data_IF_716517516577
#
_entry.id   IF_716517516577
#
_cell.length_a   1.000
_cell.length_b   1.000
_cell.length_c   1.000
_cell.angle_alpha   90.00
_cell.angle_beta   90.00
_cell.angle_gamma   90.00
#
_symmetry.space_group_name_H-M   'P 1'
#
loop_
_entity.id
_entity.type
_entity.pdbx_description
1 polymer ?
#
# COMPACT_ATOMS: atom_id res chain seq x y z
N UNK A 1 -10.66 29.69 21.24
CA UNK A 1 -11.14 29.84 20.27
C UNK A 1 -11.40 31.36 20.52
N UNK A 2 -11.12 32.70 19.63
CA UNK A 2 -11.93 33.69 20.28
C UNK A 2 -11.78 33.84 21.59
N UNK A 3 -10.50 33.57 22.13
CA UNK A 3 -10.25 34.05 23.33
C UNK A 3 -10.64 33.06 24.53
N UNK A 4 -11.40 32.24 24.18
CA UNK A 4 -12.22 31.23 24.86
C UNK A 4 -11.95 29.82 24.99
N UNK A 5 -12.26 28.77 26.03
CA UNK A 5 -12.09 27.66 25.88
C UNK A 5 -13.66 27.01 26.05
N UNK A 6 -13.69 26.11 24.52
CA UNK A 6 -14.96 25.13 24.97
C UNK A 6 -14.79 24.49 25.16
N UNK A 7 -15.98 23.55 26.67
CA UNK A 7 -16.09 21.91 27.31
C UNK A 7 -17.36 21.57 26.46
N UNK A 8 -17.26 20.33 26.02
CA UNK A 8 -18.19 19.39 25.85
C UNK A 8 -18.19 17.99 26.29
N UNK A 9 -19.16 17.86 27.04
CA UNK A 9 -19.36 16.55 27.61
C UNK A 9 -20.20 15.50 26.78
N UNK A 10 -19.43 14.06 26.58
CA UNK A 10 -19.97 13.32 26.24
C UNK A 10 -20.28 11.88 27.16
N UNK A 11 -21.51 10.91 27.56
CA UNK A 11 -21.72 10.14 28.19
C UNK A 11 -22.81 8.64 27.33
N UNK A 12 -21.80 7.68 26.68
CA UNK A 12 -22.64 7.01 25.89
C UNK A 12 -23.71 7.29 24.95
N UNK A 13 -22.38 8.22 23.75
CA UNK A 13 -23.01 8.81 22.78
C UNK A 13 -24.12 9.84 22.91
N UNK A 14 -23.98 10.54 24.13
CA UNK A 14 -25.22 11.77 24.46
C UNK A 14 -24.52 12.69 25.14
N UNK A 15 -24.70 13.58 24.77
CA UNK A 15 -24.01 15.31 25.38
C UNK A 15 -24.74 15.00 26.97
N UNK A 16 -23.67 14.94 27.75
CA UNK A 16 -24.52 15.58 29.21
C UNK A 16 -24.53 16.83 29.72
N UNK A 17 -25.44 16.80 30.34
CA UNK A 17 -26.37 18.31 30.47
C UNK A 17 -26.89 18.68 29.63
N UNK A 18 -27.80 19.64 30.12
CA UNK A 18 -29.30 20.54 29.53
C UNK A 18 -28.83 20.92 28.17
N UNK A 19 -29.34 20.69 27.00
CA UNK A 19 -29.56 20.92 25.81
C UNK A 19 -28.93 22.27 25.49
N UNK A 20 -29.23 23.18 26.49
CA UNK A 20 -28.60 25.21 26.23
C UNK A 20 -27.57 25.39 27.30
N UNK A 21 -27.07 24.09 28.31
CA UNK A 21 -26.22 24.80 29.00
C UNK A 21 -24.91 23.57 29.01
N UNK A 22 -25.09 22.84 28.11
CA UNK A 22 -24.02 21.30 27.81
C UNK A 22 -22.59 22.10 27.37
N UNK A 23 -22.55 22.85 26.47
CA UNK A 23 -21.40 23.78 25.71
C UNK A 23 -20.84 24.44 26.83
N UNK A 24 -19.85 24.34 27.66
CA UNK A 24 -19.04 24.98 28.77
C UNK A 24 -17.81 26.01 28.02
N UNK A 25 -18.56 27.23 28.39
CA UNK A 25 -17.48 28.51 27.92
C UNK A 25 -16.52 29.25 29.23
N UNK A 26 -15.46 29.13 29.32
CA UNK A 26 -14.08 29.69 29.85
C UNK A 26 -13.43 30.55 28.83
N UNK A 27 -13.29 32.05 30.04
CA UNK A 27 -12.29 32.40 29.48
C UNK A 27 -10.72 32.37 29.23
N UNK A 28 -9.93 32.49 28.39
CA UNK A 28 -8.66 31.63 28.00
C UNK A 28 -8.04 33.00 27.86
N UNK A 29 -6.68 32.75 28.90
CA UNK A 29 -5.58 33.78 28.12
C UNK A 29 -4.19 33.18 26.97
N UNK A 30 -4.31 31.81 26.67
CA UNK A 30 -3.65 31.03 26.16
C UNK A 30 -3.64 31.45 24.64
N UNK A 31 -2.67 32.35 24.41
CA UNK A 31 -2.91 32.37 22.83
C UNK A 31 -2.61 31.60 21.75
N UNK A 32 -2.38 29.99 22.20
CA UNK A 32 -2.72 29.00 21.12
C UNK A 32 -4.35 28.40 20.87
N UNK A 33 -4.37 27.98 19.55
CA UNK A 33 -5.58 27.39 19.14
C UNK A 33 -5.55 26.21 19.31
N UNK A 34 -5.88 24.99 19.23
CA UNK A 34 -5.90 23.40 19.42
C UNK A 34 -7.19 23.14 19.93
N UNK A 35 -7.40 21.81 19.86
CA UNK A 35 -8.38 20.70 19.76
C UNK A 35 -8.15 19.45 21.04
N UNK A 36 -8.38 19.57 22.14
CA UNK A 36 -8.24 18.29 23.11
C UNK A 36 -10.15 17.03 22.90
N UNK A 37 -9.28 16.07 22.35
CA UNK A 37 -10.20 15.13 22.75
C UNK A 37 -9.77 14.35 23.65
N UNK A 38 -10.41 14.12 24.80
CA UNK A 38 -10.49 12.68 25.72
C UNK A 38 -11.47 11.73 25.44
N UNK A 39 -11.06 10.18 25.09
CA UNK A 39 -12.38 9.31 25.10
C UNK A 39 -11.87 8.20 26.09
N UNK A 40 -12.57 7.40 26.33
CA UNK A 40 -12.58 5.95 27.45
C UNK A 40 -13.23 5.09 26.72
N UNK A 41 -12.90 3.75 25.94
CA UNK A 41 -13.59 3.16 24.86
C UNK A 41 -15.03 2.41 26.59
N UNK A 42 -15.88 1.70 26.16
CA UNK A 42 -16.79 1.68 27.13
C UNK A 42 -16.97 -0.21 26.65
N UNK A 43 -16.35 -1.40 27.93
CA UNK A 43 -16.41 -2.49 27.98
C UNK A 43 -17.93 -3.14 27.53
N UNK A 44 -18.90 -2.18 27.62
CA UNK A 44 -20.48 -2.67 27.39
C UNK A 44 -20.32 -2.87 25.79
N UNK A 45 -19.58 -2.12 25.22
CA UNK A 45 -19.18 -2.09 23.71
C UNK A 45 -18.15 -3.27 22.88
N UNK A 46 -17.19 -2.74 23.62
CA UNK A 46 -16.20 -3.53 23.55
C UNK A 46 -15.58 -4.66 24.18
N UNK A 47 -14.75 -5.55 24.02
CA UNK A 47 -14.51 -7.00 24.43
C UNK A 47 -13.35 -6.60 25.47
N UNK A 48 -12.68 -5.79 24.60
CA UNK A 48 -11.35 -5.64 25.26
C UNK A 48 -10.86 -4.09 24.91
N UNK A 49 -10.21 -3.05 25.82
CA UNK A 49 -10.01 -2.00 25.87
C UNK A 49 -8.36 -2.00 25.70
N UNK A 50 -7.58 -2.86 25.93
CA UNK A 50 -6.41 -2.78 25.82
C UNK A 50 -5.86 -2.78 24.59
N UNK A 51 -5.28 -1.33 23.94
CA UNK A 51 -4.72 -1.31 22.40
C UNK A 51 -3.54 -1.26 22.60
N UNK A 52 -2.63 -1.72 21.83
CA UNK A 52 -0.90 -2.37 21.85
C UNK A 52 -0.86 -1.06 21.66
N UNK A 53 0.50 -0.50 22.23
CA UNK A 53 1.25 0.67 21.81
C UNK A 53 1.97 0.95 20.67
N UNK A 54 1.81 -0.22 20.37
CA UNK A 54 2.40 -0.49 18.31
C UNK A 54 1.44 0.36 17.40
N UNK A 55 0.26 0.27 17.99
CA UNK A 55 -0.81 0.19 16.72
C UNK A 55 -0.91 1.54 16.94
N UNK A 56 -0.51 2.95 17.95
CA UNK A 56 -0.92 3.77 18.09
C UNK A 56 0.32 4.47 17.27
N UNK A 57 1.60 3.75 17.18
CA UNK A 57 3.03 4.43 16.71
C UNK A 57 2.73 4.28 14.53
N UNK A 58 2.39 3.24 14.62
CA UNK A 58 2.41 2.62 13.39
C UNK A 58 1.08 3.62 12.80
N UNK A 59 -0.11 3.54 13.58
CA UNK A 59 -1.13 5.22 12.95
C UNK A 59 -0.80 6.47 12.75
N UNK A 60 0.43 7.07 13.80
CA UNK A 60 0.70 8.33 13.97
C UNK A 60 2.01 8.36 12.85
N UNK A 61 2.77 7.05 12.72
CA UNK A 61 3.62 6.87 11.12
C UNK A 61 3.21 7.17 10.19
N UNK A 62 2.09 6.43 9.30
CA UNK A 62 1.55 6.85 8.57
C UNK A 62 0.46 7.97 8.62
N UNK A 63 -0.02 8.71 9.26
CA UNK A 63 -0.18 10.20 9.27
C UNK A 63 0.58 11.20 9.03
N UNK A 64 2.09 10.50 10.01
CA UNK A 64 2.97 12.14 8.98
C UNK A 64 3.95 11.78 7.97
N UNK A 65 3.82 10.57 7.24
CA UNK A 65 4.23 10.10 5.91
C UNK A 65 3.59 11.28 5.09
N UNK A 66 2.03 10.99 5.28
CA UNK A 66 0.86 12.47 4.14
C UNK A 66 0.64 13.46 4.62
N UNK A 67 1.16 13.78 5.55
CA UNK A 67 1.02 15.15 6.34
C UNK A 67 2.64 15.28 6.57
N UNK A 68 3.31 16.54 5.20
CA UNK A 68 4.54 16.60 5.41
C UNK A 68 4.47 17.89 6.13
N UNK A 69 5.64 17.96 7.27
CA UNK A 69 6.46 18.95 8.00
C UNK A 69 4.99 18.88 8.96
N UNK A 70 4.02 18.15 9.48
CA UNK A 70 3.49 17.76 10.53
C UNK A 70 4.10 16.60 11.61
N UNK A 71 4.32 17.35 12.69
CA UNK A 71 4.49 16.28 13.41
C UNK A 71 3.66 15.59 14.73
N UNK A 72 3.63 14.53 14.70
CA UNK A 72 3.18 13.51 15.63
C UNK A 72 3.62 13.02 16.56
N UNK A 73 3.10 13.58 17.85
CA UNK A 73 3.68 13.03 18.86
C UNK A 73 2.96 11.82 19.93
N UNK A 74 3.60 10.81 19.88
CA UNK A 74 3.05 9.69 21.09
C UNK A 74 3.19 10.01 22.76
N UNK A 75 2.97 9.94 23.49
CA UNK A 75 2.94 10.05 25.29
C UNK A 75 2.27 8.83 25.81
N UNK A 76 3.28 8.15 26.08
CA UNK A 76 2.36 6.99 26.63
C UNK A 76 3.03 7.00 28.27
N UNK A 77 1.79 7.06 29.23
CA UNK A 77 1.82 7.11 30.45
C UNK A 77 2.42 5.53 31.04
N UNK A 78 3.48 5.58 32.11
CA UNK A 78 4.07 4.76 32.17
C UNK A 78 4.20 4.57 33.73
N UNK A 79 5.01 3.60 34.24
CA UNK A 79 5.03 3.33 36.17
C UNK A 79 5.55 4.86 36.32
N UNK A 80 6.80 4.96 35.84
CA UNK A 80 8.19 5.87 35.82
C UNK A 80 7.09 7.57 35.60
N UNK A 81 6.40 7.36 34.60
CA UNK A 81 6.02 8.75 33.97
C UNK A 81 5.48 8.67 32.34
N UNK A 82 6.11 9.88 31.61
CA UNK A 82 5.67 9.40 30.24
C UNK A 82 6.99 9.59 29.96
N UNK A 83 6.61 8.18 28.61
CA UNK A 83 7.75 8.17 27.19
C UNK A 83 6.84 9.08 26.41
N UNK A 84 8.06 10.01 25.27
CA UNK A 84 7.37 10.68 24.18
C UNK A 84 8.23 9.98 22.90
N UNK A 85 7.34 10.08 22.03
CA UNK A 85 8.30 9.49 20.78
C UNK A 85 7.28 10.33 19.51
N UNK A 86 8.35 10.78 18.61
CA UNK A 86 7.63 11.95 17.65
C UNK A 86 7.98 11.52 16.20
N UNK A 87 7.05 11.40 15.47
CA UNK A 87 6.85 11.09 14.06
C UNK A 87 6.46 11.89 13.16
N UNK A 88 7.67 12.75 11.83
CA UNK A 88 8.07 13.59 11.66
C UNK A 88 8.70 13.60 10.30
N UNK A 89 7.95 13.79 8.87
CA UNK A 89 8.68 13.56 7.62
C UNK A 89 8.60 15.01 7.00
N UNK A 90 9.96 15.76 7.18
CA UNK A 90 9.57 16.88 6.03
C UNK A 90 9.45 16.87 4.65
N UNK A 91 10.07 15.60 3.83
CA UNK A 91 9.57 15.91 2.70
C UNK A 91 8.63 14.75 2.46
N UNK A 92 7.56 14.20 3.64
CA UNK A 92 6.40 13.50 3.39
C UNK A 92 7.45 11.76 3.05
N UNK A 93 6.33 11.52 1.65
CA UNK A 93 6.39 9.81 1.07
C UNK A 93 7.66 9.59 1.10
N UNK A 94 8.73 10.86 0.47
CA UNK A 94 10.00 10.56 0.10
C UNK A 94 11.04 9.98 1.13
N UNK A 95 10.67 11.11 2.17
CA UNK A 95 12.03 10.66 3.52
C UNK A 95 11.26 9.13 4.26
N UNK A 96 10.39 8.91 4.06
CA UNK A 96 9.83 7.78 4.30
C UNK A 96 10.35 6.45 3.50
N UNK A 97 10.00 6.50 1.78
CA UNK A 97 10.51 5.67 1.07
C UNK A 97 12.03 5.92 1.63
N UNK A 98 12.69 6.19 1.96
CA UNK A 98 14.42 6.38 1.75
C UNK A 98 14.98 5.78 3.00
N UNK A 99 14.00 6.11 4.13
CA UNK A 99 14.21 5.30 5.70
C UNK A 99 13.73 4.17 5.31
N UNK A 100 12.89 3.32 4.48
CA UNK A 100 12.30 2.19 4.41
C UNK A 100 13.23 1.61 3.96
N UNK A 101 13.97 1.82 2.69
CA UNK A 101 14.87 0.76 1.22
C UNK A 101 16.02 0.84 2.18
N UNK A 102 16.60 2.44 2.64
CA UNK A 102 17.89 2.55 3.36
C UNK A 102 18.93 2.74 2.04
N UNK A 103 19.70 2.22 2.06
CA UNK A 103 21.30 2.03 1.16
C UNK A 103 20.51 0.45 -0.01
N UNK A 104 19.73 0.07 -0.02
CA UNK A 104 20.10 -1.38 -0.60
C UNK A 104 18.72 -1.08 -1.69
N UNK A 105 19.11 0.04 -2.58
CA UNK A 105 17.91 0.19 -3.94
C UNK A 105 18.82 -0.16 -5.05
N UNK A 106 18.06 -0.56 -5.78
CA UNK A 106 18.52 -0.70 -7.49
C UNK A 106 18.69 0.32 -7.72
N UNK A 107 17.91 1.53 -8.03
CA UNK A 107 17.64 2.88 -8.43
C UNK A 107 17.11 3.57 -7.20
N UNK A 108 17.40 4.94 -7.66
CA UNK A 108 17.45 6.28 -6.45
C UNK A 108 15.54 6.30 -6.35
N UNK A 109 15.15 6.50 -5.37
CA UNK A 109 14.02 6.78 -5.49
C UNK A 109 13.80 8.31 -5.52
N UNK A 110 12.55 8.11 -7.02
CA UNK A 110 12.45 9.28 -7.75
C UNK A 110 10.60 9.74 -7.31
N UNK A 111 10.87 11.09 -6.79
CA UNK A 111 9.16 11.81 -6.53
C UNK A 111 8.90 12.12 -7.70
N UNK A 112 7.00 12.07 -8.05
CA UNK A 112 6.36 12.45 -9.07
C UNK A 112 5.54 12.93 -8.71
N UNK A 113 4.83 13.86 -9.27
CA UNK A 113 3.59 14.52 -8.82
C UNK A 113 2.91 15.34 -10.39
N UNK A 114 1.71 15.26 -9.99
CA UNK A 114 0.41 16.33 -11.10
C UNK A 114 -0.98 16.20 -10.35
N UNK A 115 -1.16 17.25 -11.23
CA UNK A 115 -2.87 17.58 -10.65
C UNK A 115 -3.41 17.12 -11.70
N UNK A 116 -4.31 16.65 -12.08
CA UNK A 116 -5.70 16.24 -12.58
C UNK A 116 -7.27 16.56 -12.40
N UNK A 117 -8.02 16.81 -13.51
CA UNK A 117 -9.00 17.30 -13.19
C UNK A 117 -10.21 17.08 -13.81
N UNK A 118 -11.32 16.04 -13.61
CA UNK A 118 -12.04 15.44 -14.76
C UNK A 118 -13.53 14.56 -13.39
N UNK A 119 -14.43 13.87 -14.30
CA UNK A 119 -14.86 13.20 -13.49
C UNK A 119 -15.47 11.98 -13.34
N UNK A 120 -16.06 10.76 -12.38
CA UNK A 120 -16.19 9.93 -12.58
C UNK A 120 -17.23 9.41 -13.91
N UNK A 121 -18.58 9.70 -14.41
CA UNK A 121 -19.48 9.76 -15.02
C UNK A 121 -20.16 11.48 -15.59
N UNK A 122 -20.13 11.24 -17.11
CA UNK A 122 -20.69 12.30 -17.74
C UNK A 122 -22.07 13.24 -17.17
N UNK A 123 -22.49 12.45 -15.79
CA UNK A 123 -23.51 13.29 -15.29
C UNK A 123 -23.16 14.03 -13.91
N UNK A 124 -21.69 13.98 -13.70
CA UNK A 124 -21.04 14.27 -12.46
C UNK A 124 -20.13 15.26 -13.01
N UNK A 125 -20.57 16.27 -11.73
CA UNK A 125 -19.39 17.75 -11.89
C UNK A 125 -17.91 17.52 -11.95
N UNK A 126 -17.25 17.91 -12.10
CA UNK A 126 -15.69 17.74 -12.55
C UNK A 126 -14.98 18.18 -11.36
N UNK A 127 -13.81 16.97 -10.77
CA UNK A 127 -13.37 17.53 -9.14
C UNK A 127 -12.05 17.79 -9.98
N UNK A 128 -10.73 18.13 -8.67
CA UNK A 128 -9.65 18.31 -8.77
C UNK A 128 -8.88 17.14 -8.28
N UNK A 129 -7.79 16.34 -8.45
CA UNK A 129 -7.46 15.15 -8.17
C UNK A 129 -5.38 16.03 -8.07
N UNK A 130 -5.11 16.09 -6.82
CA UNK A 130 -3.81 15.89 -6.68
C UNK A 130 -2.93 14.43 -6.67
N UNK A 131 -2.14 13.77 -7.50
CA UNK A 131 -1.75 12.57 -7.02
C UNK A 131 0.06 13.08 -7.07
N UNK A 132 0.73 12.58 -6.19
CA UNK A 132 1.85 12.74 -5.68
C UNK A 132 2.28 10.80 -5.15
N UNK A 133 3.62 10.77 -5.85
CA UNK A 133 4.33 8.97 -5.39
C UNK A 133 5.75 9.51 -5.73
N UNK A 134 5.85 8.25 -4.65
CA UNK A 134 7.71 8.16 -4.62
C UNK A 134 8.01 6.42 -4.95
N UNK A 135 8.83 6.34 -5.65
CA UNK A 135 9.14 4.82 -6.39
C UNK A 135 10.36 4.77 -6.15
N UNK A 136 10.89 3.56 -6.21
CA UNK A 136 12.29 2.82 -6.43
C UNK A 136 12.17 1.49 -6.78
N UNK A 137 13.19 0.70 -7.16
CA UNK A 137 13.36 -0.81 -7.45
C UNK A 137 14.47 -1.16 -6.28
N UNK A 138 13.92 -2.72 -5.72
CA UNK A 138 15.36 -3.40 -4.95
C UNK A 138 15.05 -4.30 -5.12
N UNK A 139 16.31 -5.18 -4.97
CA UNK A 139 16.53 -6.64 -5.42
C UNK A 139 15.40 -7.69 -3.66
N UNK A 140 16.00 -6.70 -2.68
CA UNK A 140 15.87 -7.59 -1.49
C UNK A 140 14.16 -7.30 -0.80
N UNK A 141 13.76 -5.36 -0.73
CA UNK A 141 12.94 -5.17 0.11
C UNK A 141 11.63 -4.86 -0.98
N UNK A 142 10.54 -5.29 -0.83
CA UNK A 142 9.26 -4.76 -1.82
C UNK A 142 8.51 -4.26 -0.64
N UNK A 143 7.82 -3.09 -1.46
CA UNK A 143 7.09 -2.48 -0.66
C UNK A 143 5.81 -1.37 -1.28
N UNK A 144 4.66 -1.54 -1.36
CA UNK A 144 3.25 -0.74 -1.95
C UNK A 144 2.65 -0.34 -1.15
N UNK A 145 2.15 0.99 -0.64
CA UNK A 145 1.23 1.37 -0.22
C UNK A 145 0.34 2.77 -0.66
N UNK A 146 -0.92 2.87 -0.57
CA UNK A 146 -1.66 3.67 -1.25
C UNK A 146 -2.31 4.21 0.05
N UNK A 147 -2.44 6.10 -0.29
CA UNK A 147 -2.91 6.99 0.44
C UNK A 147 -3.92 7.55 -0.04
N UNK A 148 -4.87 7.86 0.17
CA UNK A 148 -6.26 8.86 0.25
C UNK A 148 -6.57 10.11 1.07
N UNK A 149 -6.90 10.73 0.55
CA UNK A 149 -6.71 12.00 1.76
C UNK A 149 -6.57 11.84 3.10
N UNK A 150 -5.28 11.49 3.58
CA UNK A 150 -4.55 11.32 4.67
C UNK A 150 -4.99 9.57 4.91
N UNK A 151 -5.67 9.00 4.47
CA UNK A 151 -5.89 7.86 4.69
C UNK A 151 -5.49 6.22 4.15
N UNK A 152 -4.89 5.85 4.89
CA UNK A 152 -4.46 4.45 4.25
C UNK A 152 -5.43 3.67 3.78
N UNK A 153 -4.97 2.86 2.33
CA UNK A 153 -5.84 2.26 1.72
C UNK A 153 -5.40 0.86 1.73
N UNK A 154 -5.65 0.05 2.97
CA UNK A 154 -4.95 -1.10 3.25
C UNK A 154 -5.68 -2.07 2.42
N UNK A 155 -6.68 -2.53 1.96
CA UNK A 155 -7.15 -2.63 0.42
C UNK A 155 -7.05 -2.19 -0.99
N UNK A 156 -6.10 -1.13 -1.00
CA UNK A 156 -5.66 -0.41 -2.40
C UNK A 156 -6.98 0.36 -3.07
N UNK A 157 -7.97 -0.38 -3.90
CA UNK A 157 -8.70 0.08 -4.85
C UNK A 157 -8.22 0.77 -6.18
N UNK A 158 -9.22 1.63 -6.39
CA UNK A 158 -8.40 2.55 -7.90
C UNK A 158 -7.37 2.85 -7.85
N UNK A 159 -6.51 3.33 -6.91
CA UNK A 159 -4.63 3.60 -7.02
C UNK A 159 -3.80 2.54 -6.95
N UNK A 160 -4.24 1.45 -5.99
CA UNK A 160 -3.86 0.02 -6.56
C UNK A 160 -3.98 -0.55 -7.67
N UNK A 161 -5.20 -0.93 -8.72
CA UNK A 161 -5.26 -0.98 -9.67
C UNK A 161 -4.99 -0.09 -10.75
N UNK A 162 -4.60 1.11 -10.84
CA UNK A 162 -3.96 2.26 -11.41
C UNK A 162 -2.46 1.93 -11.30
N UNK A 163 -1.66 1.37 -10.47
CA UNK A 163 -0.52 1.51 -10.35
C UNK A 163 -0.16 -0.21 -11.06
N UNK A 164 -0.82 -1.17 -10.68
CA UNK A 164 -1.01 -2.38 -11.26
C UNK A 164 -0.23 -2.06 -12.92
N UNK A 165 -1.51 -1.99 -13.17
CA UNK A 165 -1.91 -1.86 -14.90
C UNK A 165 -0.80 -0.49 -15.52
N UNK A 166 -0.35 0.43 -15.49
CA UNK A 166 0.46 1.75 -15.67
C UNK A 166 1.47 0.84 -15.35
N UNK A 167 2.08 0.47 -14.32
CA UNK A 167 3.83 0.01 -14.42
C UNK A 167 3.82 -1.40 -14.77
N UNK A 168 3.17 -2.27 -15.33
CA UNK A 168 3.26 -3.27 -15.48
C UNK A 168 3.11 -3.04 -16.98
N UNK A 169 2.15 -2.34 -17.70
CA UNK A 169 2.21 -2.21 -19.51
C UNK A 169 3.40 -1.07 -20.03
N UNK A 170 3.97 -0.46 -18.65
CA UNK A 170 5.00 0.64 -19.33
C UNK A 170 6.55 -0.24 -19.16
N UNK A 171 6.70 -1.13 -18.54
CA UNK A 171 7.99 -1.80 -18.32
C UNK A 171 7.86 -2.56 -19.18
N UNK A 172 6.11 -3.71 -19.45
CA UNK A 172 6.42 -4.83 -20.84
C UNK A 172 6.86 -4.13 -22.15
N UNK A 173 6.20 -2.83 -22.26
CA UNK A 173 6.38 -1.93 -23.39
C UNK A 173 8.63 -1.33 -23.50
N UNK A 174 8.26 -1.43 -22.33
CA UNK A 174 10.11 -0.98 -22.59
C UNK A 174 10.69 -2.13 -22.91
N UNK A 175 10.86 -3.36 -22.33
CA UNK A 175 10.99 -4.43 -22.50
C UNK A 175 11.48 -5.34 -23.66
N UNK A 176 9.84 -4.71 -24.47
CA UNK A 176 9.76 -4.94 -26.12
C UNK A 176 10.43 -4.18 -26.68
N UNK A 177 10.56 -2.93 -26.59
CA UNK A 177 11.91 -2.19 -27.54
C UNK A 177 13.24 -2.40 -27.53
N UNK A 178 13.72 -2.94 -26.06
CA UNK A 178 14.60 -3.31 -26.10
C UNK A 178 15.06 -4.47 -26.46
N UNK A 179 14.15 -5.27 -27.23
CA UNK A 179 14.23 -6.80 -27.56
C UNK A 179 14.97 -7.95 -26.51
N UNK A 180 14.28 -7.68 -25.29
CA UNK A 180 15.06 -8.28 -24.09
C UNK A 180 14.55 -9.89 -23.94
N UNK A 181 13.27 -9.50 -24.60
CA UNK A 181 12.32 -10.97 -24.23
C UNK A 181 13.27 -12.34 -25.08
N UNK A 182 13.23 -13.12 -24.61
CA UNK A 182 13.06 -14.30 -25.73
C UNK A 182 12.79 -14.85 -26.96
N UNK A 183 12.74 -15.74 -27.77
CA UNK A 183 11.80 -16.30 -28.80
C UNK A 183 10.95 -16.89 -27.99
N UNK A 184 9.37 -16.69 -28.29
CA UNK A 184 8.25 -17.57 -27.37
C UNK A 184 8.24 -17.06 -25.87
N UNK A 185 8.76 -16.32 -25.67
CA UNK A 185 8.54 -15.74 -24.18
C UNK A 185 7.81 -14.91 -23.79
N UNK A 186 6.80 -15.36 -22.63
CA UNK A 186 5.28 -14.30 -22.56
C UNK A 186 5.84 -13.25 -21.80
N UNK A 187 4.56 -12.35 -21.75
CA UNK A 187 5.05 -10.74 -21.29
C UNK A 187 4.97 -10.81 -20.02
N UNK A 188 5.93 -10.01 -19.02
CA UNK A 188 5.93 -9.90 -17.94
C UNK A 188 4.14 -9.83 -17.49
N UNK A 189 3.89 -10.01 -15.94
CA UNK A 189 3.07 -9.95 -14.75
C UNK A 189 3.63 -9.07 -13.99
N UNK A 190 1.70 -8.52 -13.28
CA UNK A 190 2.20 -7.30 -11.97
C UNK A 190 3.11 -8.24 -11.06
N UNK A 191 3.10 -9.89 -10.33
CA UNK A 191 3.91 -10.04 -9.53
C UNK A 191 5.55 -10.16 -9.69
N UNK A 192 5.99 -9.94 -11.28
CA UNK A 192 6.91 -9.64 -11.56
C UNK A 192 7.73 -8.40 -11.04
N UNK A 193 7.08 -7.42 -11.37
CA UNK A 193 7.22 -5.81 -11.07
C UNK A 193 7.05 -5.66 -9.34
N UNK A 194 5.79 -6.25 -9.03
CA UNK A 194 5.57 -6.24 -7.23
C UNK A 194 6.72 -6.68 -6.63
N UNK A 195 7.50 -7.84 -7.09
CA UNK A 195 8.58 -8.31 -6.14
C UNK A 195 9.99 -7.54 -5.77
N UNK A 196 9.95 -6.60 -6.84
CA UNK A 196 10.70 -5.42 -6.64
C UNK A 196 10.73 -3.86 -6.23
N UNK A 197 9.30 -3.64 -6.21
CA UNK A 197 8.90 -2.83 -6.43
C UNK A 197 8.65 -2.09 -4.74
N UNK A 198 9.29 -0.96 -4.62
CA UNK A 198 8.68 0.16 -3.51
C UNK A 198 8.23 1.26 -4.02
N UNK A 199 6.80 1.14 -3.59
CA UNK A 199 5.78 2.28 -4.18
C UNK A 199 4.72 3.15 -2.88
N UNK A 200 5.45 4.48 -2.65
CA UNK A 200 4.31 5.18 -1.77
C UNK A 200 3.42 5.98 -2.57
N UNK A 201 2.05 6.10 -2.69
CA UNK A 201 1.04 7.57 -3.30
C UNK A 201 0.53 8.04 -2.19
N UNK A 202 0.53 8.80 -2.70
CA UNK A 202 -0.58 9.95 -1.76
C UNK A 202 -1.62 10.51 -3.12
N UNK A 203 -2.83 10.89 -2.84
CA UNK A 203 -3.85 11.27 -3.52
C UNK A 203 -5.19 11.99 -2.79
N UNK A 204 -4.92 13.36 -3.40
CA UNK A 204 -5.93 13.89 -2.36
C UNK A 204 -7.02 14.25 -3.80
N UNK A 205 -7.95 14.54 -3.63
CA UNK A 205 -9.34 14.85 -3.99
C UNK A 205 -10.50 15.08 -3.14
N UNK A 206 -11.15 15.97 -3.53
CA UNK A 206 -12.66 16.53 -3.09
C UNK A 206 -13.89 16.09 -3.36
N UNK A 207 -13.57 15.08 -4.23
CA UNK A 207 -14.92 13.94 -4.39
C UNK A 207 -14.18 12.37 -3.83
N UNK A 208 -15.04 11.63 -3.07
CA UNK A 208 -14.31 10.65 -2.74
C UNK A 208 -15.31 9.43 -2.58
N UNK A 209 -15.33 8.51 -3.33
CA UNK A 209 -16.09 7.06 -3.32
C UNK A 209 -14.95 5.48 -2.67
N UNK A 210 -15.56 5.87 -1.13
CA UNK A 210 -15.08 4.71 -0.86
C UNK A 210 -15.74 3.29 -0.96
N UNK A 211 -15.69 2.30 -0.96
CA UNK A 211 -15.91 1.11 -1.24
C UNK A 211 -16.73 0.29 0.04
N UNK A 212 -16.81 1.09 1.36
CA UNK A 212 -17.12 0.86 2.76
C UNK A 212 -16.95 1.70 3.63
N UNK A 213 -17.66 1.52 4.64
CA UNK A 213 -17.48 2.26 5.54
C UNK A 213 -15.92 2.75 6.36
N UNK A 214 -15.50 1.27 6.05
CA UNK A 214 -14.02 1.19 6.82
C UNK A 214 -12.92 1.89 6.02
N UNK A 215 -13.17 2.85 5.24
CA UNK A 215 -12.14 3.22 4.27
C UNK A 215 -11.11 3.40 3.80
N UNK A 216 -10.95 1.47 3.52
CA UNK A 216 -9.78 1.04 3.63
C UNK A 216 -9.67 0.70 1.65
N UNK A 217 -10.16 1.44 0.95
CA UNK A 217 -10.04 1.03 -0.59
C UNK A 217 -11.37 2.44 -1.05
N UNK A 218 -10.82 2.72 -2.53
CA UNK A 218 -12.20 3.69 -2.94
C UNK A 218 -12.11 2.87 -4.35
N UNK A 219 -13.04 3.67 -4.65
CA UNK A 219 -13.63 2.97 -6.27
C UNK A 219 -13.72 4.11 -7.45
N UNK A 220 -13.35 5.20 -6.67
CA UNK A 220 -13.49 6.41 -7.99
C UNK A 220 -12.53 6.11 -9.61
N UNK A 221 -14.05 6.31 -10.64
CA UNK A 221 -13.13 5.79 -12.14
C UNK A 221 -12.25 6.77 -11.99
N UNK A 222 -12.53 7.93 -12.48
CA UNK A 222 -11.39 9.12 -12.90
C UNK A 222 -10.34 8.85 -11.91
N UNK A 223 -9.97 8.91 -10.59
CA UNK A 223 -8.72 8.44 -10.23
C UNK A 223 -8.26 7.58 -10.65
N UNK A 224 -8.83 6.47 -10.89
CA UNK A 224 -7.83 5.52 -11.53
C UNK A 224 -7.71 5.23 -13.12
N UNK A 225 -8.50 6.24 -13.88
CA UNK A 225 -8.03 6.64 -15.42
C UNK A 225 -7.00 7.75 -15.18
N UNK A 226 -6.71 8.73 -14.43
CA UNK A 226 -6.03 9.61 -14.29
C UNK A 226 -4.41 8.98 -13.52
N UNK A 227 -4.35 8.20 -11.99
CA UNK A 227 -3.54 7.83 -12.09
C UNK A 227 -2.87 6.69 -13.01
N UNK A 228 -3.22 5.78 -13.70
CA UNK A 228 -3.07 4.83 -14.77
C UNK A 228 -2.21 5.79 -15.80
N UNK A 229 -2.85 7.24 -16.51
CA UNK A 229 -1.75 7.96 -17.18
C UNK A 229 -0.95 8.87 -16.56
N UNK A 230 -0.84 9.24 -15.45
CA UNK A 230 0.33 9.32 -14.24
C UNK A 230 1.51 8.79 -14.68
N UNK A 231 1.17 7.60 -14.11
CA UNK A 231 2.39 6.34 -13.65
C UNK A 231 2.50 5.96 -15.12
N UNK A 232 1.81 5.74 -16.23
CA UNK A 232 2.45 5.83 -17.46
C UNK A 232 3.12 6.07 -18.37
N UNK A 233 2.76 7.05 -18.45
CA UNK A 233 3.67 8.47 -18.48
C UNK A 233 4.92 9.04 -18.37
N UNK A 234 4.62 9.20 -16.62
CA UNK A 234 6.16 9.39 -15.40
C UNK A 234 6.90 8.18 -15.80
N UNK A 235 6.65 7.02 -15.50
CA UNK A 235 7.44 5.53 -15.86
C UNK A 235 8.50 5.20 -17.11
N UNK A 236 7.28 5.76 -18.31
CA UNK A 236 7.50 5.79 -19.71
C UNK A 236 9.57 6.63 -19.62
N UNK A 237 8.86 8.08 -19.42
CA UNK A 237 9.81 8.99 -19.11
C UNK A 237 11.39 8.43 -18.74
N UNK A 238 10.80 8.25 -17.27
CA UNK A 238 11.74 7.56 -16.83
C UNK A 238 13.25 6.54 -16.96
N UNK A 239 12.47 5.85 -17.46
CA UNK A 239 12.84 5.00 -18.14
C UNK A 239 13.65 5.10 -19.51
N UNK A 240 13.53 5.83 -20.27
CA UNK A 240 14.14 6.70 -21.33
C UNK A 240 15.22 7.42 -21.43
N UNK A 241 14.76 8.63 -20.19
CA UNK A 241 15.98 9.24 -19.88
C UNK A 241 17.20 8.69 -18.91
N UNK A 242 16.77 7.70 -18.10
CA UNK A 242 17.70 6.79 -17.34
C UNK A 242 18.12 5.38 -17.43
N UNK A 243 18.84 5.51 -19.08
CA UNK A 243 19.25 3.83 -19.80
C UNK A 243 19.57 2.66 -18.63
N UNK A 244 20.40 3.28 -17.67
CA UNK A 244 21.39 2.32 -16.43
C UNK A 244 20.36 1.62 -16.05
N UNK A 245 19.59 2.81 -14.96
CA UNK A 245 18.46 2.54 -14.33
C UNK A 245 17.70 1.32 -14.82
N UNK A 246 16.79 2.06 -15.91
CA UNK A 246 15.82 1.10 -16.52
C UNK A 246 16.65 -0.54 -17.04
N UNK A 247 17.60 -0.60 -17.22
CA UNK A 247 18.59 -1.86 -17.38
C UNK A 247 18.34 -2.85 -16.09
N UNK A 248 18.73 -2.04 -15.34
CA UNK A 248 18.99 -2.47 -13.93
C UNK A 248 17.08 -3.18 -13.13
N UNK A 249 16.42 -2.33 -13.70
CA UNK A 249 15.01 -3.05 -13.61
C UNK A 249 14.42 -3.64 -14.20
N UNK A 250 14.89 -4.12 -15.53
CA UNK A 250 14.30 -4.86 -16.31
C UNK A 250 15.11 -6.03 -16.07
N UNK A 251 16.06 -6.20 -15.85
CA UNK A 251 17.11 -7.68 -15.79
C UNK A 251 16.36 -7.92 -14.37
N UNK A 252 16.01 -7.09 -13.48
CA UNK A 252 15.21 -7.44 -11.78
C UNK A 252 14.13 -8.49 -12.11
N UNK A 253 13.11 -7.58 -12.98
CA UNK A 253 11.69 -8.14 -13.40
C UNK A 253 12.48 -8.96 -14.63
N UNK A 254 12.69 -9.41 -15.13
CA UNK A 254 13.23 -10.16 -15.77
C UNK A 254 13.57 -11.67 -15.17
N UNK A 255 14.46 -11.65 -13.89
CA UNK A 255 15.22 -12.75 -13.40
C UNK A 255 13.20 -13.38 -12.39
N UNK A 256 12.89 -12.15 -11.69
CA UNK A 256 11.48 -12.33 -11.18
C UNK A 256 10.96 -13.42 -11.95
N UNK A 257 10.72 -13.24 -13.30
CA UNK A 257 9.75 -13.43 -13.95
C UNK A 257 9.96 -15.08 -14.18
N UNK A 258 11.06 -14.51 -14.93
CA UNK A 258 11.80 -16.23 -14.94
C UNK A 258 11.91 -17.52 -13.67
N UNK A 259 12.06 -16.94 -12.91
CA UNK A 259 11.91 -17.35 -11.76
C UNK A 259 11.00 -17.78 -10.98
N UNK A 260 9.94 -16.97 -11.48
CA UNK A 260 8.19 -17.92 -10.94
C UNK A 260 7.70 -18.53 -11.78
N UNK A 261 8.30 -18.77 -13.08
CA UNK A 261 7.96 -19.37 -13.96
C UNK A 261 8.47 -20.66 -14.12
N UNK A 262 9.66 -20.82 -14.05
CA UNK A 262 10.31 -21.85 -13.48
C UNK A 262 9.76 -22.92 -12.21
N UNK A 263 9.45 -21.88 -11.04
CA UNK A 263 8.35 -22.90 -9.79
C UNK A 263 7.47 -23.26 -10.14
N UNK A 264 6.61 -22.39 -10.79
CA UNK A 264 5.01 -23.02 -11.72
C UNK A 264 5.52 -24.24 -12.51
N UNK A 265 6.06 -24.02 -12.96
CA UNK A 265 6.40 -25.35 -14.29
C UNK A 265 6.82 -26.55 -13.29
N UNK A 266 7.44 -26.19 -12.61
CA UNK A 266 7.86 -27.60 -11.20
C UNK A 266 7.02 -27.60 -10.02
N UNK A 267 6.17 -26.97 -10.24
CA UNK A 267 4.62 -27.16 -9.07
C UNK A 267 4.09 -28.10 -10.24
N UNK A 268 3.72 -27.52 -11.24
CA UNK A 268 2.77 -28.40 -11.92
C UNK A 268 3.46 -30.16 -12.66
N UNK A 269 4.73 -30.41 -13.02
CA UNK A 269 5.37 -31.66 -13.44
C UNK A 269 5.31 -32.51 -11.57
N UNK A 270 5.34 -31.77 -10.47
CA UNK A 270 5.29 -32.40 -9.01
C UNK A 270 3.74 -32.82 -8.92
N UNK A 271 2.75 -32.27 -9.38
CA UNK A 271 1.41 -32.24 -9.17
C UNK A 271 0.82 -33.29 -9.91
N UNK A 272 1.25 -32.97 -11.44
CA UNK A 272 1.25 -34.34 -12.16
C UNK A 272 1.50 -35.56 -12.09
N UNK A 273 3.01 -35.55 -11.65
CA UNK A 273 3.37 -37.04 -11.26
C UNK A 273 2.94 -37.89 -10.05
N UNK A 274 2.03 -36.67 -8.75
CA UNK A 274 1.36 -37.20 -8.04
C UNK A 274 0.19 -37.67 -8.44
N UNK A 275 -0.90 -36.91 -9.27
CA UNK A 275 -1.95 -37.21 -9.96
C UNK A 275 -2.23 -38.75 -10.79
N UNK A 276 -1.00 -39.06 -11.32
CA UNK A 276 -0.83 -40.17 -12.36
C UNK A 276 -0.92 -41.71 -10.62
N UNK A 277 0.49 -41.45 -10.22
CA UNK A 277 0.40 -42.17 -9.24
C UNK A 277 -0.91 -42.82 -8.42
N UNK A 278 -1.58 -41.17 -7.78
CA UNK A 278 -3.09 -41.87 -7.04
C UNK A 278 -3.69 -42.01 -7.67
N UNK A 279 -3.84 -42.46 -9.38
CA UNK A 279 -4.99 -42.95 -10.29
C UNK A 279 -4.53 -44.24 -10.89
N UNK A 280 -3.19 -44.48 -10.92
CA UNK A 280 -2.73 -45.68 -10.63
C UNK A 280 -3.07 -46.78 -9.22
N UNK A 281 -2.88 -46.28 -8.18
CA UNK A 281 -3.74 -46.78 -7.30
C UNK A 281 -4.71 -46.85 -6.95
N UNK A 282 -5.74 -46.13 -7.83
CA UNK A 282 -7.14 -46.26 -7.73
C UNK A 282 -7.31 -47.21 -8.71
N UNK A 283 -6.55 -47.54 -9.62
CA UNK A 283 -7.35 -48.15 -10.73
C UNK A 283 -6.70 -49.80 -10.21
N UNK A 284 -5.88 -50.46 -9.80
CA UNK A 284 -5.39 -51.36 -9.20
C UNK A 284 -5.88 -51.83 -7.84
N UNK A 285 -6.85 -51.98 -6.79
CA UNK A 285 -7.12 -52.25 -5.54
C UNK A 285 -5.95 -53.07 -5.08
N UNK A 286 -4.79 -53.57 -5.41
CA UNK A 286 -3.97 -54.12 -4.79
C UNK A 286 -2.41 -54.51 -5.59
N UNK A 287 -2.47 -53.01 -6.25
CA UNK A 287 -1.40 -52.63 -6.61
C UNK A 287 0.15 -52.18 -5.91
N UNK A 288 0.89 -53.12 -5.34
CA UNK A 288 2.02 -52.82 -5.11
C UNK A 288 2.91 -52.38 -5.87
N UNK A 289 3.89 -51.19 -5.85
CA UNK A 289 4.76 -51.05 -7.19
C UNK A 289 6.20 -51.72 -6.40
N UNK A 290 7.24 -52.47 -7.39
CA UNK A 290 8.06 -52.74 -7.15
C UNK A 290 9.18 -52.47 -6.53
N UNK A 291 9.38 -52.22 -5.19
CA UNK A 291 10.45 -51.15 -4.31
C UNK A 291 11.96 -52.06 -5.02
N UNK A 292 11.96 -53.20 -5.93
CA UNK A 292 13.61 -53.56 -6.47
C UNK A 292 14.06 -52.47 -7.32
N UNK A 293 15.25 -52.11 -7.02
CA UNK A 293 16.53 -51.40 -7.93
C UNK A 293 16.66 -52.70 -8.73
N UNK A 294 16.86 -53.81 -8.83
CA UNK A 294 17.20 -54.66 -9.30
C UNK A 294 16.31 -54.97 -10.77
N UNK A 295 16.78 -54.57 -12.35
CA UNK A 295 15.89 -55.17 -13.16
C UNK A 295 15.69 -56.33 -13.10
N UNK A 296 16.37 -57.29 -12.73
CA UNK A 296 15.91 -58.88 -12.76
C UNK A 296 14.84 -59.33 -12.15
N UNK A 297 14.04 -58.20 -10.79
CA UNK A 297 13.43 -58.46 -10.05
C UNK A 297 12.01 -57.52 -10.01
N UNK A 298 11.87 -57.04 -11.59
CA UNK A 298 10.48 -56.12 -11.76
C UNK A 298 9.40 -56.94 -12.29
N UNK A 299 9.82 -58.03 -12.46
CA UNK A 299 8.52 -59.37 -12.94
C UNK A 299 7.18 -59.24 -12.44
#
# INVERSE_FOLDING_TARGET
RDGNKYSLHFKKGKVVGAKKKALEVEPSSEKRTGTIIKWRPDLEVFTSIDIPAEWYRETMRRQAVVNANVTFRLRLEGPEGFTEEDFCYPKGIEDYVLEKVGSEYLTEPFFIQADRRGRDRDDLPDYNVKITACLCFSRTFQMQEYYHNSSWLENGGSPEKAARSALTSALDAYIKSQDKYTKNESAIKWQDVQDCLVLVTNCFSTQTSYENQTKKAINNRFIQQAMTAFFKERLTTYLIENKDAAGKIVDQVLINKRSRENAEKTRQSIKTNLQQKTDMANRVQKFIDCRSKDKGRRE
#
